data_IF_160374517411
#
_entry.id   IF_160374517411
#
_cell.length_a   1.000
_cell.length_b   1.000
_cell.length_c   1.000
_cell.angle_alpha   90.00
_cell.angle_beta   90.00
_cell.angle_gamma   90.00
#
_symmetry.space_group_name_H-M   'P 1'
#
loop_
_entity.id
_entity.type
_entity.pdbx_description
1 polymer ?
#
# COMPACT_ATOMS: atom_id res chain seq x y z
N UNK A 1 -5.95 -11.73 4.18
CA UNK A 1 -5.91 -10.32 4.60
C UNK A 1 -6.03 -9.44 3.37
N UNK A 2 -6.58 -8.53 4.12
CA UNK A 2 -7.14 -7.14 3.36
C UNK A 2 -6.52 -6.58 2.60
N UNK A 3 -6.66 -5.76 1.30
CA UNK A 3 -5.12 -5.12 0.76
C UNK A 3 -5.92 -3.47 0.88
N UNK A 4 -4.82 -2.99 1.56
CA UNK A 4 -4.76 -1.46 1.88
C UNK A 4 -4.18 -0.67 0.96
N UNK A 5 -4.39 0.55 0.53
CA UNK A 5 -3.71 1.93 -0.17
C UNK A 5 -3.09 2.93 1.12
N UNK A 6 -2.57 3.67 1.14
CA UNK A 6 -2.65 5.08 2.15
C UNK A 6 -2.08 5.57 1.16
N UNK A 7 -1.95 6.39 0.75
CA UNK A 7 -1.25 7.67 -0.18
C UNK A 7 -1.15 8.63 0.91
N UNK A 8 -0.55 9.23 0.54
CA UNK A 8 0.33 10.32 1.79
C UNK A 8 1.17 11.93 0.67
N UNK A 9 0.85 13.05 0.82
CA UNK A 9 1.62 13.99 0.66
C UNK A 9 2.35 14.91 2.00
N UNK A 10 3.67 14.72 1.95
CA UNK A 10 4.39 15.60 2.66
C UNK A 10 4.62 16.75 1.98
N UNK A 11 4.70 18.06 2.86
CA UNK A 11 5.11 19.59 2.22
C UNK A 11 6.61 19.08 1.83
N UNK A 12 6.54 20.37 0.81
CA UNK A 12 7.84 20.69 -0.32
C UNK A 12 9.16 21.47 0.16
N UNK A 13 8.84 21.76 1.73
CA UNK A 13 9.48 22.46 2.47
C UNK A 13 10.59 21.82 2.86
N UNK A 14 10.24 20.18 2.97
CA UNK A 14 10.93 19.30 3.85
C UNK A 14 12.16 18.88 2.24
N UNK A 15 13.43 18.64 3.13
CA UNK A 15 14.22 18.05 2.25
C UNK A 15 14.24 16.55 1.39
N UNK A 16 14.57 16.97 0.28
CA UNK A 16 14.17 15.78 -0.21
C UNK A 16 15.03 14.20 0.58
N UNK A 17 16.07 13.89 1.20
CA UNK A 17 16.35 13.11 2.33
C UNK A 17 15.40 13.07 3.47
N UNK A 18 15.34 14.25 3.86
CA UNK A 18 14.21 14.08 4.86
C UNK A 18 12.61 13.53 4.79
N UNK A 19 12.13 13.39 3.02
CA UNK A 19 11.19 13.38 2.76
C UNK A 19 11.05 11.84 2.26
N UNK A 20 12.22 11.32 1.38
CA UNK A 20 12.84 9.62 2.00
C UNK A 20 12.89 8.90 3.01
N UNK A 21 13.36 9.62 4.46
CA UNK A 21 13.41 9.04 5.29
C UNK A 21 12.01 9.34 5.71
N UNK A 22 11.34 9.96 6.06
CA UNK A 22 9.73 10.17 6.38
C UNK A 22 8.20 8.70 5.89
N UNK A 23 8.64 8.76 3.97
CA UNK A 23 8.34 7.16 4.04
C UNK A 23 8.95 5.97 4.09
N UNK A 24 10.10 6.11 4.58
CA UNK A 24 10.66 4.71 5.36
C UNK A 24 10.24 4.45 6.92
N UNK A 25 9.76 5.52 7.25
CA UNK A 25 9.31 5.79 8.50
C UNK A 25 7.85 5.39 8.67
N UNK A 26 7.10 5.69 8.00
CA UNK A 26 5.69 5.44 7.41
C UNK A 26 5.78 3.78 7.42
N UNK A 27 6.57 3.17 6.30
CA UNK A 27 6.54 1.45 6.01
C UNK A 27 6.87 0.91 7.14
N UNK A 28 8.14 1.48 7.80
CA UNK A 28 8.33 0.70 9.23
C UNK A 28 7.44 1.04 10.55
N UNK A 29 6.62 1.72 10.29
CA UNK A 29 5.45 1.67 10.90
C UNK A 29 4.60 0.90 10.68
N UNK A 30 3.85 0.94 9.36
CA UNK A 30 2.65 -0.29 9.17
C UNK A 30 3.58 -1.63 9.73
N UNK A 31 5.07 -2.41 8.98
CA UNK A 31 5.23 -3.24 9.79
C UNK A 31 5.73 -4.07 10.98
N UNK A 32 5.65 -2.72 12.09
CA UNK A 32 6.11 -2.79 13.22
C UNK A 32 4.89 -2.42 14.35
N UNK A 33 4.05 -1.57 13.75
CA UNK A 33 3.40 -1.31 14.88
C UNK A 33 1.85 -2.05 14.50
N UNK A 34 1.34 -1.94 13.01
CA UNK A 34 0.50 -2.63 13.06
C UNK A 34 0.87 -4.33 12.40
N UNK A 35 1.53 -4.46 12.01
CA UNK A 35 1.55 -5.65 11.88
C UNK A 35 1.11 -5.91 10.76
N UNK A 36 1.54 -5.06 9.33
CA UNK A 36 1.37 -5.22 7.90
C UNK A 36 2.18 -5.54 7.10
N UNK A 37 2.13 -6.35 6.36
CA UNK A 37 2.71 -6.51 5.01
C UNK A 37 2.59 -5.86 4.09
N UNK A 38 4.23 -5.04 3.89
CA UNK A 38 4.24 -3.86 2.82
C UNK A 38 4.39 -4.43 1.05
N UNK A 39 3.26 -4.47 0.23
CA UNK A 39 3.44 -5.04 -0.96
C UNK A 39 4.28 -4.09 -1.67
N UNK A 40 4.42 -3.03 -1.66
CA UNK A 40 4.82 -1.87 -2.56
C UNK A 40 4.90 -0.42 -1.82
N UNK A 41 6.09 0.55 -2.46
CA UNK A 41 5.56 1.85 -1.93
C UNK A 41 6.35 2.74 -3.14
N UNK A 42 5.36 3.10 -3.94
CA UNK A 42 5.67 3.82 -5.32
C UNK A 42 5.44 5.38 -4.60
N UNK A 43 7.33 6.43 -4.76
CA UNK A 43 7.35 6.95 -4.53
C UNK A 43 7.11 7.65 -6.11
N UNK A 44 6.00 9.06 -6.04
CA UNK A 44 5.59 9.62 -7.33
C UNK A 44 6.33 11.41 -7.22
N UNK A 45 7.32 11.41 -5.76
CA UNK A 45 7.89 12.95 -6.15
C UNK A 45 6.81 13.97 -5.94
N UNK A 46 7.55 15.00 -6.37
CA UNK A 46 7.27 16.21 -6.05
C UNK A 46 6.07 16.75 -7.14
N UNK A 47 4.60 16.92 -6.95
CA UNK A 47 3.70 17.17 -8.13
C UNK A 47 2.53 18.05 -7.56
N UNK A 48 2.24 19.09 -8.55
CA UNK A 48 1.54 20.30 -8.28
C UNK A 48 0.64 19.96 -8.05
N UNK A 49 -0.09 20.80 -6.96
CA UNK A 49 -1.67 20.44 -6.47
C UNK A 49 -2.29 22.04 -7.45
N UNK A 50 -4.20 20.85 -7.74
CA UNK A 50 -4.81 21.42 -8.13
C UNK A 50 -5.30 23.15 -7.40
N UNK A 51 -4.69 22.98 -6.26
CA UNK A 51 -5.68 24.18 -5.17
C UNK A 51 -4.45 24.29 -3.89
N UNK A 52 -4.37 25.24 -3.48
CA UNK A 52 -3.16 25.84 -2.72
C UNK A 52 -3.52 24.70 -1.18
N UNK A 53 -2.73 23.80 -0.33
CA UNK A 53 -3.21 23.16 0.89
C UNK A 53 -2.29 24.12 1.56
N UNK A 54 -2.94 24.57 2.38
CA UNK A 54 -2.32 25.92 3.18
C UNK A 54 -1.08 26.36 2.71
N UNK A 55 -0.03 26.70 2.91
CA UNK A 55 0.87 27.63 2.15
C UNK A 55 1.18 27.56 1.05
N UNK A 56 1.07 25.55 0.77
CA UNK A 56 1.93 24.98 -0.54
C UNK A 56 1.14 24.69 -2.03
N UNK A 57 1.32 25.43 -3.32
CA UNK A 57 1.33 24.77 -4.54
C UNK A 57 1.65 22.94 -4.65
N UNK A 58 2.91 22.70 -4.10
CA UNK A 58 3.15 21.71 -4.61
C UNK A 58 2.92 20.56 -3.51
N UNK A 59 3.59 19.47 -3.41
CA UNK A 59 3.47 18.41 -2.65
C UNK A 59 4.42 17.00 -2.93
N UNK A 60 5.37 16.10 -2.05
CA UNK A 60 5.63 15.29 -2.36
C UNK A 60 5.07 13.98 -2.19
N UNK A 61 4.65 13.65 -3.16
CA UNK A 61 3.64 12.49 -3.36
C UNK A 61 4.16 11.14 -3.57
N UNK A 62 3.61 9.63 -2.14
CA UNK A 62 3.73 8.69 -1.67
C UNK A 62 2.38 7.82 -1.89
N UNK A 63 2.67 6.48 -2.34
CA UNK A 63 1.43 5.76 -1.97
C UNK A 63 2.02 4.21 -1.82
N UNK A 64 1.22 3.69 -0.57
CA UNK A 64 2.46 3.01 -0.12
C UNK A 64 1.04 1.31 -0.02
N UNK A 65 0.82 0.49 -0.61
CA UNK A 65 0.47 -0.83 -0.52
C UNK A 65 0.43 -1.82 0.28
N UNK A 66 -0.48 -2.10 1.45
CA UNK A 66 -0.21 -2.96 2.60
C UNK A 66 -1.52 -4.10 2.95
N UNK A 67 -1.02 -5.22 2.88
CA UNK A 67 -1.61 -6.43 3.76
C UNK A 67 -1.76 -6.06 5.36
N UNK A 68 -3.27 -5.87 5.29
CA UNK A 68 -3.40 -6.02 7.12
C UNK A 68 -4.94 -6.67 7.74
N UNK A 69 -5.23 -7.40 8.87
CA UNK A 69 -6.04 -8.24 9.38
C UNK A 69 -7.29 -6.59 9.58
N UNK A 70 -6.68 -5.11 9.27
CA UNK A 70 -7.47 -3.68 9.69
C UNK A 70 -7.49 -3.17 11.04
N UNK A 71 -6.60 -3.72 11.54
CA UNK A 71 -6.62 -3.54 13.46
C UNK A 71 -4.99 -2.53 13.02
N UNK A 72 -5.51 -1.70 13.92
CA UNK A 72 -4.30 -0.61 13.41
C UNK A 72 -4.42 0.73 12.88
N UNK A 73 -5.69 0.61 11.92
CA UNK A 73 -5.88 1.43 10.82
C UNK A 73 -6.47 3.14 11.60
N UNK A 74 -6.70 2.96 12.64
CA UNK A 74 -6.45 4.16 13.72
C UNK A 74 -5.11 4.82 13.85
N UNK A 75 -4.86 4.24 14.55
CA UNK A 75 -3.16 4.26 14.68
C UNK A 75 -2.33 4.47 13.94
N UNK A 76 -2.33 4.41 12.40
CA UNK A 76 -2.04 5.39 11.24
C UNK A 76 -2.60 6.03 10.85
N UNK A 77 -3.84 6.58 11.24
CA UNK A 77 -4.64 7.68 11.00
C UNK A 77 -4.10 9.05 11.88
N UNK A 78 -3.96 8.64 13.08
CA UNK A 78 -3.37 9.34 14.40
C UNK A 78 -1.73 9.12 14.18
N UNK A 79 -1.12 8.61 13.69
CA UNK A 79 0.12 8.90 13.69
C UNK A 79 0.87 10.06 12.20
N UNK A 80 -0.40 10.39 11.22
CA UNK A 80 -0.07 11.59 10.15
C UNK A 80 -0.65 12.48 11.12
N UNK A 81 -1.73 12.73 12.38
CA UNK A 81 -1.98 13.42 12.63
C UNK A 81 -1.25 14.71 13.43
N UNK A 82 -0.33 13.65 14.06
CA UNK A 82 0.26 13.95 14.77
C UNK A 82 1.61 14.85 14.40
N UNK A 83 1.87 14.68 13.12
CA UNK A 83 3.05 14.76 12.19
C UNK A 83 2.63 15.95 11.57
N UNK A 84 2.91 17.34 11.95
CA UNK A 84 3.00 18.47 10.57
C UNK A 84 2.89 18.24 9.48
N UNK A 85 4.55 17.40 9.30
CA UNK A 85 5.43 17.28 7.70
C UNK A 85 4.16 16.90 6.86
N UNK A 86 3.07 15.79 7.03
CA UNK A 86 1.85 15.76 6.26
C UNK A 86 1.05 16.26 5.76
N UNK A 87 0.51 16.71 4.94
CA UNK A 87 -0.33 17.78 4.58
C UNK A 87 -1.85 17.23 4.03
N UNK A 88 -1.51 15.73 3.84
CA UNK A 88 -3.30 15.35 3.43
C UNK A 88 -2.64 13.46 3.49
N UNK A 89 -3.24 12.79 4.16
CA UNK A 89 -3.45 11.52 3.43
C UNK A 89 -4.61 10.70 3.50
N UNK A 90 -5.08 9.63 2.69
CA UNK A 90 -6.07 9.25 2.25
C UNK A 90 -5.49 7.59 2.83
N UNK A 91 -6.75 6.84 2.99
CA UNK A 91 -6.70 5.29 3.10
C UNK A 91 -7.32 4.55 2.83
N UNK A 92 -7.59 4.06 1.85
CA UNK A 92 -8.64 3.32 1.13
C UNK A 92 -8.59 1.63 0.91
N UNK A 93 -9.51 1.11 1.37
CA UNK A 93 -9.47 -0.43 1.03
C UNK A 93 -9.60 -0.80 -0.12
N UNK A 94 -8.53 -1.98 -0.70
CA UNK A 94 -8.41 -2.37 -2.24
C UNK A 94 -9.34 -3.50 -2.43
N UNK A 95 -10.78 -3.18 -2.58
CA UNK A 95 -11.52 -4.54 -2.76
C UNK A 95 -11.51 -5.05 -3.96
N UNK A 96 -11.41 -4.09 -5.18
CA UNK A 96 -11.03 -4.52 -6.45
C UNK A 96 -9.47 -5.46 -6.72
N UNK A 97 -8.47 -5.03 -6.03
CA UNK A 97 -7.47 -5.52 -5.62
C UNK A 97 -7.53 -7.21 -4.99
N UNK A 98 -8.43 -7.05 -3.76
CA UNK A 98 -8.88 -8.84 -3.40
C UNK A 98 -9.88 -9.34 -4.51
N UNK A 99 -10.27 -8.97 -5.03
CA UNK A 99 -11.31 -9.31 -6.25
C UNK A 99 -10.56 -9.91 -7.39
N UNK A 100 -9.41 -9.43 -7.66
CA UNK A 100 -8.57 -9.42 -8.87
C UNK A 100 -7.81 -10.98 -8.14
N UNK A 101 -7.44 -11.01 -7.16
CA UNK A 101 -6.57 -12.09 -6.41
C UNK A 101 -7.60 -13.13 -6.10
N UNK A 102 -8.70 -12.77 -6.08
CA UNK A 102 -9.08 -14.19 -5.85
C UNK A 102 -10.14 -15.32 -7.73
N UNK A 103 -10.36 -14.54 -8.19
CA UNK A 103 -10.45 -14.51 -9.48
C UNK A 103 -9.18 -14.97 -10.36
N UNK A 104 -7.86 -15.05 -10.38
CA UNK A 104 -6.63 -15.19 -10.37
C UNK A 104 -6.86 -16.39 -9.53
N UNK A 105 -6.80 -16.73 -8.14
CA UNK A 105 -6.47 -18.04 -7.55
C UNK A 105 -7.48 -19.11 -7.94
N UNK A 106 -8.94 -18.94 -8.48
CA UNK A 106 -9.97 -19.87 -8.99
C UNK A 106 -9.13 -20.20 -10.22
N UNK A 107 -9.11 -19.52 -11.17
CA UNK A 107 -8.32 -19.44 -12.65
C UNK A 107 -7.33 -20.74 -12.23
N UNK A 108 -6.64 -20.29 -11.39
CA UNK A 108 -5.33 -21.75 -11.16
C UNK A 108 -5.81 -22.71 -10.56
N UNK A 109 -6.99 -22.73 -9.72
CA UNK A 109 -7.51 -23.93 -9.04
C UNK A 109 -8.16 -25.00 -9.99
N UNK A 110 -8.83 -24.32 -11.53
CA UNK A 110 -9.41 -24.89 -12.18
C UNK A 110 -8.40 -25.47 -13.34
N UNK A 111 -6.89 -25.28 -13.05
CA UNK A 111 -6.33 -25.47 -14.52
C UNK A 111 -5.42 -26.46 -13.92
N UNK A 112 -5.76 -27.08 -12.64
CA UNK A 112 -4.24 -28.56 -12.80
C UNK A 112 -5.74 -30.24 -12.16
N UNK A 113 -6.31 -30.51 -13.27
CA UNK A 113 -6.60 -31.69 -13.33
C UNK A 113 -6.76 -32.94 -14.65
N UNK A 114 -5.99 -32.25 -15.78
CA UNK A 114 -5.39 -33.00 -16.74
C UNK A 114 -4.25 -33.36 -17.11
N UNK A 115 -3.44 -34.28 -16.25
CA UNK A 115 -2.30 -35.08 -16.10
C UNK A 115 -1.84 -35.60 -15.32
N UNK A 116 -2.47 -37.24 -15.10
CA UNK A 116 -1.80 -38.79 -14.32
C UNK A 116 -3.16 -39.44 -14.85
N UNK A 117 -2.84 -40.51 -15.61
CA UNK A 117 -2.33 -41.59 -15.32
C UNK A 117 -1.32 -42.40 -15.77
N UNK A 118 -0.60 -42.74 -14.76
CA UNK A 118 0.19 -44.19 -14.69
C UNK A 118 0.51 -45.37 -15.47
N UNK A 119 1.78 -44.87 -16.14
CA UNK A 119 2.46 -46.56 -16.62
C UNK A 119 1.23 -47.93 -16.53
N UNK A 120 1.78 -48.90 -16.66
CA UNK A 120 1.25 -50.56 -16.73
C UNK A 120 0.57 -50.79 -16.80
N UNK A 121 0.03 -51.62 -18.37
CA UNK A 121 0.59 -53.11 -18.15
C UNK A 121 -0.05 -53.55 -19.37
N UNK A 122 0.62 -54.96 -20.04
CA UNK A 122 0.56 -55.91 -20.88
C UNK A 122 -0.57 -55.93 -21.95
N UNK A 123 -0.35 -56.31 -23.57
CA UNK A 123 -0.58 -56.99 -24.14
C UNK A 123 -0.10 -57.19 -25.85
#
# INVERSE_FOLDING_TARGET
MRIYETMFIVKPDVSEEDRNILAENVKKFLEEKIGAQVDNVDRWGVRKLAYKIGKYFEGDYTVVYFRCNGQGLEQLENYFKVRPEFMRWQTFRREDLEKKERKAARAKKEAPTEETPTEEKVE
#
